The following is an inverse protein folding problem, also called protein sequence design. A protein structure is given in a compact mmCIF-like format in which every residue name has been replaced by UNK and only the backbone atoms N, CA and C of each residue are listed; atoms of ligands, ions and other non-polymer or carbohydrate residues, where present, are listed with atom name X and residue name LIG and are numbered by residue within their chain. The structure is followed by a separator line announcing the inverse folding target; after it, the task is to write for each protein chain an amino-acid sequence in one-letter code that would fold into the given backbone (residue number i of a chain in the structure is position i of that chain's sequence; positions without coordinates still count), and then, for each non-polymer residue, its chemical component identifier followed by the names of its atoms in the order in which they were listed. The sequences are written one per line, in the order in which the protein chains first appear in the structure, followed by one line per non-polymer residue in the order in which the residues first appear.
data_IF_881275160023
#
_entry.id   IF_881275160023
#
_cell.length_a   1.000
_cell.length_b   1.000
_cell.length_c   1.000
_cell.angle_alpha   90.00
_cell.angle_beta   90.00
_cell.angle_gamma   90.00
#
_symmetry.space_group_name_H-M   'P 1'
#
loop_
_entity.id
_entity.type
_entity.pdbx_description
1 polymer ?
#
# COMPACT_ATOMS: atom_id res chain seq x y z
N UNK A 1 10.48 17.45 -18.54
CA UNK A 1 10.71 15.96 -17.92
C UNK A 1 9.21 16.39 -17.06
N UNK A 2 7.99 16.00 -17.34
CA UNK A 2 7.36 16.24 -16.36
C UNK A 2 6.42 15.44 -15.54
N UNK A 3 7.44 15.47 -14.62
CA UNK A 3 6.98 14.69 -13.06
C UNK A 3 5.55 15.53 -12.76
N UNK A 4 4.51 15.77 -13.41
CA UNK A 4 3.18 16.19 -12.85
C UNK A 4 2.66 14.95 -11.70
N UNK A 5 2.64 15.06 -10.43
CA UNK A 5 1.41 14.58 -9.65
C UNK A 5 1.10 13.45 -10.01
N UNK A 6 2.32 12.22 -10.20
CA UNK A 6 2.16 11.06 -9.06
C UNK A 6 1.99 11.92 -7.46
N UNK A 7 0.42 11.91 -7.22
CA UNK A 7 0.66 11.46 -5.78
C UNK A 7 1.57 10.65 -4.97
N UNK A 8 2.57 11.09 -3.96
CA UNK A 8 3.54 9.72 -3.66
C UNK A 8 2.40 8.83 -2.86
N UNK A 9 2.77 7.07 -3.79
CA UNK A 9 2.13 6.52 -3.41
C UNK A 9 2.24 6.24 -1.85
N UNK A 10 3.14 6.54 -1.45
CA UNK A 10 3.63 6.55 0.07
C UNK A 10 2.69 7.41 1.22
N UNK A 11 2.46 8.50 0.91
CA UNK A 11 2.01 9.59 1.19
C UNK A 11 0.24 9.15 1.06
N UNK A 12 0.14 8.62 0.26
CA UNK A 12 -1.83 8.50 0.05
C UNK A 12 -1.85 7.00 0.37
N UNK A 13 -1.25 6.51 0.81
CA UNK A 13 -1.21 4.62 1.42
C UNK A 13 -1.22 5.11 3.28
N UNK A 14 -0.12 5.94 3.55
CA UNK A 14 -0.30 6.84 4.79
C UNK A 14 -1.69 7.16 5.26
N UNK A 15 -2.22 7.94 4.18
CA UNK A 15 -3.69 8.78 4.52
C UNK A 15 -4.86 7.20 4.58
N UNK A 16 -5.03 6.70 3.61
CA UNK A 16 -6.01 5.59 3.33
C UNK A 16 -5.96 5.10 4.77
N UNK A 17 -4.39 4.81 5.19
CA UNK A 17 -4.35 3.61 6.17
C UNK A 17 -5.10 4.54 8.00
N UNK A 18 -5.31 5.63 7.72
CA UNK A 18 -6.01 6.45 8.70
C UNK A 18 -6.95 7.32 8.59
N UNK A 19 -7.43 7.35 7.48
CA UNK A 19 -8.98 7.58 6.86
C UNK A 19 -10.32 6.80 7.55
N UNK A 20 -10.17 5.11 7.99
CA UNK A 20 -11.09 4.63 8.52
C UNK A 20 -10.69 3.40 9.55
N UNK A 21 -11.36 3.03 10.28
CA UNK A 21 -10.87 1.67 11.35
C UNK A 21 -10.29 0.71 10.72
N UNK A 22 -9.20 -0.43 10.90
CA UNK A 22 -9.01 -1.38 10.65
C UNK A 22 -9.45 -2.03 9.23
N UNK A 23 -10.22 -2.67 9.09
CA UNK A 23 -11.12 -3.64 8.43
C UNK A 23 -11.33 -2.19 7.21
N UNK A 24 -12.02 -1.26 6.87
CA UNK A 24 -12.25 -0.46 6.40
C UNK A 24 -11.19 0.25 5.36
N UNK A 25 -10.41 0.51 6.23
CA UNK A 25 -8.86 0.75 6.13
C UNK A 25 -8.33 -0.36 4.71
N UNK A 26 -8.03 -1.80 5.34
CA UNK A 26 -7.56 -2.65 4.60
C UNK A 26 -8.18 -2.96 3.40
N UNK A 27 -9.92 -3.20 3.35
CA UNK A 27 -9.89 -3.67 2.27
C UNK A 27 -10.12 -2.29 1.41
N UNK A 28 -9.55 -1.03 1.79
CA UNK A 28 -9.40 0.14 0.55
C UNK A 28 -8.09 -0.09 0.33
N UNK A 29 -7.08 -0.78 1.08
CA UNK A 29 -5.76 -0.24 0.67
C UNK A 29 -5.75 -1.87 -0.09
N UNK A 30 -5.97 -2.78 -0.20
CA UNK A 30 -5.96 -3.60 -1.32
C UNK A 30 -6.64 -3.59 -2.46
N UNK A 31 -8.02 -3.18 -2.41
CA UNK A 31 -8.44 -2.43 -3.87
C UNK A 31 -7.72 -1.47 -4.75
N UNK A 32 -6.89 -0.21 -3.33
CA UNK A 32 -6.15 0.91 -4.36
C UNK A 32 -4.65 -0.18 -4.73
N UNK A 33 -4.26 -0.85 -4.26
CA UNK A 33 -2.57 -2.23 -4.34
C UNK A 33 -3.46 -2.42 -5.83
N UNK A 34 -4.33 -3.32 -5.98
CA UNK A 34 -5.12 -4.04 -6.93
C UNK A 34 -5.22 -3.02 -8.04
N UNK A 35 -5.51 -1.67 -7.85
CA UNK A 35 -6.04 -1.43 -9.52
C UNK A 35 -4.32 -0.65 -9.77
N UNK A 36 -3.90 -0.27 -8.67
CA UNK A 36 -2.46 0.50 -9.07
C UNK A 36 -1.69 -0.63 -10.30
N UNK A 37 -1.65 -2.09 -9.52
CA UNK A 37 -1.35 -3.37 -10.11
C UNK A 37 -1.45 -3.75 -11.80
N UNK A 38 -3.14 -3.09 -11.92
CA UNK A 38 -3.81 -3.56 -13.13
C UNK A 38 -3.34 -1.89 -14.09
N UNK A 39 -2.98 -0.86 -13.59
CA UNK A 39 -3.25 -0.20 -14.45
C UNK A 39 -1.13 -0.87 -14.89
N UNK A 40 -0.37 -1.41 -14.53
CA UNK A 40 0.66 -1.75 -14.89
C UNK A 40 2.05 -1.12 -13.73
N UNK A 41 1.51 -0.79 -12.76
CA UNK A 41 2.70 -0.15 -11.72
C UNK A 41 2.99 -1.51 -11.09
N UNK A 42 4.72 -1.55 -11.49
CA UNK A 42 5.76 -2.41 -10.45
C UNK A 42 5.49 -3.01 -9.60
N UNK A 43 5.09 -3.99 -9.05
CA UNK A 43 5.20 -5.10 -7.89
C UNK A 43 6.26 -4.73 -6.69
N UNK A 44 7.13 -4.25 -6.94
CA UNK A 44 8.47 -4.66 -5.97
C UNK A 44 8.14 -2.66 -6.11
N UNK A 45 7.99 -1.82 -6.51
CA UNK A 45 8.24 -0.66 -6.55
C UNK A 45 6.84 -0.18 -5.56
N UNK A 46 5.72 -0.92 -5.54
CA UNK A 46 4.28 -0.80 -4.95
C UNK A 46 4.67 -1.44 -3.57
N UNK A 47 5.61 -2.72 -3.42
CA UNK A 47 5.77 -2.84 -2.35
C UNK A 47 6.70 -2.23 -1.49
N UNK A 48 7.92 -0.88 -1.83
CA UNK A 48 8.62 -0.02 -1.49
C UNK A 48 7.63 0.72 -1.32
N UNK A 49 6.67 1.52 -1.62
CA UNK A 49 6.09 2.37 -1.03
C UNK A 49 4.70 1.81 -0.30
N UNK A 50 4.40 1.17 -0.13
CA UNK A 50 4.14 0.52 0.99
C UNK A 50 4.73 0.54 2.48
N UNK A 51 6.13 -0.23 2.51
CA UNK A 51 7.57 0.22 3.24
C UNK A 51 7.56 1.53 3.49
N UNK A 52 7.82 2.30 2.57
CA UNK A 52 7.80 3.61 2.82
C UNK A 52 6.80 4.83 3.57
N UNK A 53 5.42 4.01 3.31
CA UNK A 53 4.39 4.26 4.14
C UNK A 53 4.13 3.97 5.99
N UNK A 54 4.96 2.91 5.84
CA UNK A 54 5.26 2.86 7.38
C UNK A 54 5.78 3.85 8.37
N UNK A 55 7.23 4.36 7.34
CA UNK A 55 7.66 5.28 8.26
C UNK A 55 7.29 6.79 7.63
N UNK A 56 6.45 6.88 6.81
CA UNK A 56 5.65 7.66 7.13
C UNK A 56 4.37 8.26 8.50
N UNK A 57 3.52 6.37 8.42
CA UNK A 57 2.83 6.47 9.48
C UNK A 57 3.71 6.83 11.26
N UNK A 58 4.65 5.82 10.98
CA UNK A 58 5.77 6.18 12.48
C UNK A 58 5.83 7.91 12.58
N UNK A 59 6.14 8.45 11.63
CA UNK A 59 6.98 9.84 11.70
C UNK A 59 5.36 10.68 11.55
N UNK A 60 4.62 10.60 11.40
CA UNK A 60 2.99 10.75 12.22
C UNK A 60 2.35 10.79 13.40
N UNK A 61 3.10 9.61 13.80
CA UNK A 61 2.40 8.84 15.17
C UNK A 61 1.64 8.28 15.03
N UNK A 62 1.05 7.81 13.90
CA UNK A 62 0.08 7.12 13.87
C UNK A 62 -0.49 5.74 14.40
N UNK A 63 -1.94 5.13 14.86
CA UNK A 63 -2.45 4.34 15.53
C UNK A 63 -1.37 3.35 14.94
N UNK A 64 -1.52 1.92 15.70
CA UNK A 64 -0.44 1.04 15.43
C UNK A 64 -1.08 0.28 14.88
N UNK A 65 -2.40 0.60 14.44
CA UNK A 65 -3.92 -0.36 13.76
C UNK A 65 -3.53 0.22 12.34
N UNK A 66 -3.30 0.94 12.13
CA UNK A 66 -2.71 2.12 11.03
C UNK A 66 -1.61 1.19 10.10
N UNK A 67 -0.73 0.78 11.44
CA UNK A 67 0.81 -0.05 10.67
C UNK A 67 0.73 -1.37 10.10
N UNK A 68 -0.52 -1.78 10.87
CA UNK A 68 -1.05 -3.39 10.90
C UNK A 68 -1.59 -3.68 9.61
N UNK A 69 -2.59 -2.27 9.16
CA UNK A 69 -3.56 -2.48 7.90
C UNK A 69 -2.70 -2.65 6.94
N UNK A 70 -1.20 -1.80 6.98
CA UNK A 70 -0.73 -1.80 5.55
C UNK A 70 0.66 -2.84 5.53
N UNK A 71 0.98 -3.91 6.64
CA UNK A 71 1.39 -4.87 6.59
C UNK A 71 0.72 -5.96 6.04
N UNK A 72 -0.32 -6.21 6.68
CA UNK A 72 -1.59 -6.98 5.94
C UNK A 72 -1.42 -6.87 4.27
N UNK A 73 -1.37 -5.79 4.01
CA UNK A 73 -1.37 -5.37 2.16
C UNK A 73 -0.25 -5.96 1.78
N UNK A 74 1.00 -5.64 2.47
CA UNK A 74 2.93 -6.22 2.18
C UNK A 74 2.10 -7.73 2.18
N UNK A 75 1.88 -8.29 3.21
CA UNK A 75 1.83 -9.78 3.56
C UNK A 75 0.85 -10.05 1.93
N UNK A 76 -0.20 -9.67 1.57
CA UNK A 76 -0.85 -10.15 0.23
C UNK A 76 -0.36 -9.72 -0.98
N UNK A 77 0.02 -8.60 -1.19
CA UNK A 77 1.40 -8.20 -2.33
C UNK A 77 2.84 -9.25 -2.28
N UNK A 78 3.05 -10.02 -1.42
CA UNK A 78 4.23 -10.55 -1.33
C UNK A 78 3.59 -12.52 -1.90
N UNK A 79 2.28 -12.37 -1.14
CA UNK A 79 1.38 -13.97 -1.35
C UNK A 79 0.88 -13.76 -2.71
N UNK A 80 0.20 -12.98 -3.30
CA UNK A 80 0.43 -12.73 -4.61
C UNK A 80 1.38 -13.65 -5.23
N UNK A 81 2.52 -12.89 -5.37
CA UNK A 81 4.18 -13.36 -6.12
C UNK A 81 4.31 -15.13 -6.11
N UNK A 82 3.16 -15.67 -5.15
CA UNK A 82 3.17 -17.08 -4.88
C UNK A 82 2.82 -17.89 -6.24
N UNK A 83 1.58 -17.27 -6.42
CA UNK A 83 0.55 -17.83 -7.28
C UNK A 83 0.32 -17.33 -8.77
N UNK A 84 1.71 -16.58 -9.42
CA UNK A 84 1.41 -16.64 -10.67
C UNK A 84 3.05 -17.77 -11.10
N UNK A 85 3.15 -18.40 -10.91
CA UNK A 85 4.06 -19.36 -11.50
C UNK A 85 3.30 -19.68 -12.29
N UNK A 86 2.80 -20.06 -13.78
CA UNK A 86 2.17 -20.77 -14.73
C UNK A 86 2.38 -22.37 -14.31
N UNK A 87 1.34 -23.26 -14.43
CA UNK A 87 1.21 -24.37 -15.10
C UNK A 87 0.18 -24.30 -16.09
#
# INVERSE_FOLDING_TARGET
MEQARLLDVSERVADLATAEPYERALLTLRGYAAALLDTGYPRDELYRDFERARGVLEGRGAPEEAEDTVLDVMNFLTGFSSGFMKL
#
